data_IF_738096554644
#
_entry.id   IF_738096554644
#
_cell.length_a   1.000
_cell.length_b   1.000
_cell.length_c   1.000
_cell.angle_alpha   90.00
_cell.angle_beta   90.00
_cell.angle_gamma   90.00
#
_symmetry.space_group_name_H-M   'P 1'
#
loop_
_entity.id
_entity.type
_entity.pdbx_description
1 polymer ?
#
# COMPACT_ATOMS: atom_id res chain seq x y z
N UNK A 1 -25.73 -70.59 -12.29
CA UNK A 1 -25.22 -70.05 -13.49
C UNK A 1 -24.49 -68.61 -12.72
N UNK A 2 -23.65 -68.27 -12.82
CA UNK A 2 -22.53 -67.67 -13.38
C UNK A 2 -22.35 -66.20 -12.96
N UNK A 3 -21.81 -65.34 -12.65
CA UNK A 3 -20.88 -64.58 -11.90
C UNK A 3 -20.45 -63.72 -12.79
N UNK A 4 -20.46 -62.50 -12.51
CA UNK A 4 -19.35 -61.53 -12.48
C UNK A 4 -19.41 -60.65 -13.62
N UNK A 5 -19.04 -59.27 -13.10
CA UNK A 5 -18.48 -58.20 -14.02
C UNK A 5 -17.93 -56.99 -13.51
N UNK A 6 -17.65 -56.67 -12.66
CA UNK A 6 -16.64 -55.30 -12.33
C UNK A 6 -16.22 -55.00 -13.36
N UNK A 7 -15.80 -53.92 -14.39
CA UNK A 7 -14.81 -53.20 -14.49
C UNK A 7 -14.65 -51.77 -14.64
N UNK A 8 -13.86 -52.11 -13.51
CA UNK A 8 -12.51 -50.58 -13.23
C UNK A 8 -11.35 -50.71 -14.29
N UNK A 9 -11.45 -49.42 -15.52
CA UNK A 9 -10.24 -49.81 -15.81
C UNK A 9 -9.59 -48.36 -15.65
N UNK A 10 -8.78 -48.43 -14.58
CA UNK A 10 -7.22 -47.01 -14.77
C UNK A 10 -6.66 -47.40 -16.09
N UNK A 11 -6.56 -46.48 -16.77
CA UNK A 11 -5.23 -46.27 -17.95
C UNK A 11 -5.13 -45.28 -18.04
N UNK A 12 -3.51 -45.49 -17.17
CA UNK A 12 -2.33 -44.00 -17.43
C UNK A 12 -1.43 -44.72 -18.33
N UNK A 13 -1.12 -43.50 -19.39
CA UNK A 13 -0.24 -43.54 -20.34
C UNK A 13 0.01 -41.97 -20.44
N UNK A 14 1.28 -41.62 -20.05
CA UNK A 14 2.31 -40.66 -20.74
C UNK A 14 1.91 -40.61 -22.01
N UNK A 15 1.93 -38.97 -21.93
CA UNK A 15 2.51 -38.82 -23.71
C UNK A 15 2.96 -37.59 -23.17
N UNK A 16 4.17 -37.74 -24.11
CA UNK A 16 5.34 -37.10 -23.80
C UNK A 16 4.82 -35.38 -24.20
N UNK A 17 4.92 -34.47 -23.41
CA UNK A 17 4.97 -32.83 -23.98
C UNK A 17 6.20 -32.32 -24.36
N UNK A 18 6.36 -32.21 -25.83
CA UNK A 18 7.90 -31.84 -26.26
C UNK A 18 7.76 -30.12 -25.83
N UNK A 19 8.68 -29.81 -25.09
CA UNK A 19 8.87 -28.84 -24.22
C UNK A 19 9.89 -27.63 -25.25
N UNK A 20 9.14 -26.69 -26.14
CA UNK A 20 9.86 -25.58 -26.42
C UNK A 20 10.94 -25.15 -25.89
N UNK A 21 12.34 -25.22 -25.92
CA UNK A 21 13.58 -24.62 -25.20
C UNK A 21 13.32 -23.16 -25.78
N UNK A 22 12.26 -21.91 -25.30
CA UNK A 22 12.61 -20.72 -25.53
C UNK A 22 13.59 -19.86 -24.64
N UNK A 23 14.28 -19.72 -24.23
CA UNK A 23 15.38 -19.13 -23.35
C UNK A 23 14.93 -17.56 -24.12
N UNK A 24 13.95 -17.21 -22.89
CA UNK A 24 13.97 -15.40 -23.18
C UNK A 24 13.60 -15.46 -21.61
N UNK A 25 14.86 -14.83 -20.29
CA UNK A 25 14.51 -14.25 -19.11
C UNK A 25 14.05 -13.08 -20.01
N UNK A 26 12.90 -12.81 -19.47
CA UNK A 26 12.26 -11.58 -19.19
C UNK A 26 12.46 -11.32 -17.91
N UNK A 27 13.40 -10.58 -17.62
CA UNK A 27 13.56 -9.72 -16.47
C UNK A 27 12.73 -8.53 -16.42
N UNK A 28 11.55 -9.02 -15.96
CA UNK A 28 10.45 -7.46 -16.08
C UNK A 28 10.93 -6.71 -15.03
N UNK A 29 12.35 -6.01 -15.38
CA UNK A 29 13.19 -4.89 -15.18
C UNK A 29 12.63 -3.84 -16.36
N UNK A 30 11.38 -3.66 -16.74
CA UNK A 30 10.73 -2.06 -17.30
C UNK A 30 11.97 -1.06 -16.87
N UNK A 31 12.37 -0.56 -17.92
CA UNK A 31 13.49 0.59 -17.80
C UNK A 31 12.66 1.36 -17.90
N UNK A 32 11.94 2.40 -16.70
CA UNK A 32 11.28 3.26 -16.35
C UNK A 32 12.09 4.64 -16.52
N UNK A 33 11.90 4.64 -18.41
CA UNK A 33 12.81 6.08 -18.47
C UNK A 33 11.16 6.47 -19.06
N UNK A 34 10.43 7.41 -18.02
CA UNK A 34 9.92 9.16 -18.68
C UNK A 34 9.89 9.76 -18.67
N UNK A 35 9.59 10.94 -19.43
CA UNK A 35 10.24 11.96 -19.73
C UNK A 35 11.09 13.27 -19.01
N UNK A 36 11.87 13.79 -18.84
CA UNK A 36 12.24 14.79 -18.03
C UNK A 36 11.50 15.46 -17.16
N UNK A 37 10.23 15.63 -16.95
CA UNK A 37 9.77 16.21 -15.74
C UNK A 37 10.37 15.95 -14.17
N UNK A 38 10.75 16.94 -13.87
CA UNK A 38 11.26 15.80 -12.19
C UNK A 38 10.31 15.49 -11.52
N UNK A 39 10.48 13.93 -11.64
CA UNK A 39 9.69 13.03 -10.82
C UNK A 39 10.05 12.61 -9.46
N UNK A 40 9.85 13.81 -8.76
CA UNK A 40 10.15 13.76 -7.24
C UNK A 40 9.18 12.08 -6.83
N UNK A 41 9.87 11.43 -6.73
CA UNK A 41 9.45 9.77 -6.30
C UNK A 41 9.84 9.68 -5.22
N UNK A 42 8.87 10.66 -4.02
CA UNK A 42 9.26 10.73 -2.69
C UNK A 42 9.75 9.23 -1.94
N UNK A 43 9.61 8.12 -2.49
CA UNK A 43 10.04 6.78 -1.63
C UNK A 43 10.90 6.54 -1.74
N UNK A 44 11.32 6.48 -3.11
CA UNK A 44 12.63 5.78 -3.67
C UNK A 44 13.84 6.18 -2.95
N UNK A 45 14.15 7.49 -2.53
CA UNK A 45 15.55 7.13 -1.50
C UNK A 45 15.00 6.96 -0.06
N UNK A 46 14.14 6.12 0.27
CA UNK A 46 13.69 5.57 1.66
C UNK A 46 14.15 4.12 1.95
N UNK A 47 13.81 3.19 1.33
CA UNK A 47 14.33 1.80 1.21
C UNK A 47 15.46 1.51 0.72
N UNK A 48 16.53 2.50 0.51
CA UNK A 48 17.84 2.37 0.13
C UNK A 48 18.81 1.72 1.41
N UNK A 49 18.68 1.80 2.35
CA UNK A 49 19.36 1.10 3.46
C UNK A 49 19.31 -0.46 3.81
N UNK A 50 20.33 -1.27 3.36
CA UNK A 50 20.26 -2.44 3.82
C UNK A 50 19.68 -3.05 5.44
N UNK A 51 19.53 -1.89 6.46
CA UNK A 51 19.61 -1.79 7.38
C UNK A 51 18.18 -1.46 8.06
N UNK A 52 16.97 -1.87 8.40
CA UNK A 52 16.14 -1.79 9.03
C UNK A 52 14.67 -0.98 8.37
N UNK A 53 13.90 -0.98 9.01
CA UNK A 53 12.48 -0.27 9.31
C UNK A 53 12.43 1.21 8.90
N UNK A 54 13.62 2.00 8.56
CA UNK A 54 14.34 3.18 9.16
C UNK A 54 13.40 4.10 8.93
N UNK A 55 12.53 4.65 9.99
CA UNK A 55 11.53 5.27 10.50
C UNK A 55 10.07 5.18 10.04
N UNK A 56 10.15 3.88 9.51
CA UNK A 56 8.40 3.70 9.25
C UNK A 56 8.43 2.75 10.44
N UNK A 57 6.72 3.36 11.05
CA UNK A 57 5.68 2.79 12.14
C UNK A 57 4.45 2.24 11.59
N UNK A 58 4.11 1.84 12.46
CA UNK A 58 2.39 1.36 12.64
C UNK A 58 1.33 2.13 13.82
N UNK A 59 0.67 3.08 13.23
CA UNK A 59 0.08 3.43 14.10
C UNK A 59 -1.33 3.69 13.91
N UNK A 60 -2.03 3.62 14.93
CA UNK A 60 -3.72 3.97 14.45
C UNK A 60 -4.39 5.26 14.24
N UNK A 61 -5.46 4.97 14.20
CA UNK A 61 -5.65 6.66 13.72
C UNK A 61 -5.40 7.19 14.84
N UNK A 62 -5.77 8.78 14.70
CA UNK A 62 -5.30 10.11 15.24
C UNK A 62 -5.72 9.84 16.62
N UNK A 63 -5.41 9.77 17.65
CA UNK A 63 -6.12 9.92 19.08
C UNK A 63 -7.03 8.40 19.62
N UNK A 64 -6.26 7.58 18.72
CA UNK A 64 -6.23 6.15 19.17
C UNK A 64 -5.11 5.35 19.57
N UNK A 65 -5.38 4.00 19.86
CA UNK A 65 -4.18 3.81 20.65
C UNK A 65 -4.00 2.83 19.14
N UNK A 66 -2.22 2.64 19.59
CA UNK A 66 -1.70 2.26 18.35
C UNK A 66 -2.10 0.74 18.20
N UNK A 67 -2.21 0.45 17.41
CA UNK A 67 -2.76 -1.42 16.78
C UNK A 67 -1.46 -2.43 17.78
N UNK A 68 -1.76 -3.32 18.41
CA UNK A 68 -1.23 -4.12 18.79
C UNK A 68 0.04 -5.08 17.74
N UNK A 69 -0.64 -4.47 16.37
CA UNK A 69 -0.10 -5.27 15.80
C UNK A 69 1.52 -5.52 15.46
N UNK A 70 2.11 -6.19 14.43
CA UNK A 70 3.61 -6.25 13.92
C UNK A 70 4.02 -5.35 13.13
N UNK A 71 4.83 -4.82 13.45
CA UNK A 71 5.83 -4.47 12.05
C UNK A 71 6.86 -5.25 12.21
N UNK A 72 7.35 -5.56 10.82
CA UNK A 72 8.49 -5.76 10.06
C UNK A 72 8.93 -5.78 9.24
N UNK A 73 10.15 -5.88 8.75
CA UNK A 73 11.10 -6.31 7.13
C UNK A 73 10.51 -7.25 6.39
N UNK A 74 10.46 -7.58 5.57
CA UNK A 74 10.57 -8.78 4.88
C UNK A 74 11.23 -8.05 3.48
N UNK A 75 12.33 -9.16 3.53
CA UNK A 75 14.12 -9.03 2.83
C UNK A 75 13.37 -9.44 1.14
N UNK A 76 12.17 -10.17 1.35
CA UNK A 76 12.40 -11.13 -0.24
C UNK A 76 11.94 -9.53 -1.05
N UNK A 77 10.77 -9.06 -0.41
CA UNK A 77 9.93 -8.15 -1.14
C UNK A 77 10.21 -6.92 -1.34
N UNK A 78 11.33 -6.74 -0.43
CA UNK A 78 12.10 -4.80 0.45
C UNK A 78 10.73 -4.25 0.62
N UNK A 79 9.72 -5.04 1.87
CA UNK A 79 8.31 -4.47 1.79
C UNK A 79 8.18 -4.27 3.25
N UNK A 80 7.59 -2.94 3.99
CA UNK A 80 7.58 -3.17 5.30
C UNK A 80 6.20 -4.19 5.60
N UNK A 81 6.13 -5.13 6.66
CA UNK A 81 5.14 -5.87 6.82
C UNK A 81 4.57 -5.71 8.28
N UNK A 82 3.23 -5.64 8.02
CA UNK A 82 2.46 -5.04 9.18
C UNK A 82 0.96 -6.24 9.45
N UNK A 83 0.70 -6.09 10.31
CA UNK A 83 -0.77 -7.25 10.67
C UNK A 83 -1.66 -6.74 11.85
N UNK A 84 -2.55 -7.26 12.35
CA UNK A 84 -3.56 -6.92 13.03
C UNK A 84 -4.42 -8.09 13.27
N UNK A 85 -5.19 -8.15 14.64
CA UNK A 85 -5.45 -9.68 15.01
C UNK A 85 -6.77 -9.41 15.53
N UNK A 86 -7.80 -8.55 15.32
CA UNK A 86 -9.00 -8.12 15.13
C UNK A 86 -9.36 -7.74 16.64
N UNK A 87 -10.59 -6.90 16.29
CA UNK A 87 -11.54 -5.98 15.36
C UNK A 87 -10.33 -4.86 15.17
N UNK A 88 -9.94 -4.83 14.03
CA UNK A 88 -8.73 -3.66 13.73
C UNK A 88 -9.61 -2.40 13.46
N UNK A 89 -8.95 -1.71 14.51
CA UNK A 89 -9.57 0.02 14.03
C UNK A 89 -8.61 0.56 12.72
N UNK A 90 -8.70 1.62 12.05
CA UNK A 90 -8.03 1.87 10.85
C UNK A 90 -6.51 2.12 11.40
N UNK A 91 -5.56 1.56 10.38
CA UNK A 91 -4.23 1.74 10.92
C UNK A 91 -3.48 2.53 9.87
N UNK A 92 -2.23 2.32 9.96
CA UNK A 92 -1.54 3.31 9.23
C UNK A 92 -0.20 3.08 9.11
N UNK A 93 0.73 2.75 8.07
CA UNK A 93 2.16 3.06 7.65
C UNK A 93 2.29 4.42 7.93
N UNK A 94 2.97 4.64 9.19
CA UNK A 94 3.57 6.36 9.11
C UNK A 94 5.20 6.04 8.88
N UNK A 95 5.37 7.30 7.87
CA UNK A 95 6.87 7.52 7.23
C UNK A 95 7.37 9.20 8.30
N UNK A 96 6.74 9.36 9.78
CA UNK A 96 7.56 10.11 10.07
C UNK A 96 8.91 10.36 10.43
N UNK A 97 9.80 8.81 10.12
CA UNK A 97 10.90 8.86 10.55
C UNK A 97 11.69 8.56 9.58
N UNK A 98 11.29 8.34 8.62
CA UNK A 98 11.40 7.57 7.29
C UNK A 98 11.90 8.83 6.48
N UNK A 99 12.46 9.85 6.63
CA UNK A 99 12.66 11.41 5.79
C UNK A 99 11.85 11.89 5.02
N UNK A 100 10.15 11.72 5.66
CA UNK A 100 8.82 12.68 4.87
C UNK A 100 8.68 13.51 5.54
N UNK A 101 9.46 14.11 6.91
CA UNK A 101 9.25 15.14 8.08
C UNK A 101 9.81 16.10 7.54
N UNK A 102 10.23 17.00 6.19
CA UNK A 102 10.71 17.92 5.84
C UNK A 102 9.53 18.56 4.61
N UNK A 103 10.65 19.57 4.33
CA UNK A 103 10.22 20.81 3.28
C UNK A 103 9.68 19.55 1.86
N UNK A 104 8.81 19.38 1.48
CA UNK A 104 8.04 18.89 0.46
C UNK A 104 7.53 19.53 -0.92
N UNK A 105 7.79 20.77 -0.49
CA UNK A 105 6.76 22.13 -2.09
C UNK A 105 7.31 21.63 -3.17
N UNK A 106 8.26 20.69 -3.21
CA UNK A 106 9.41 20.32 -5.08
C UNK A 106 8.45 19.54 -5.28
N UNK A 107 7.86 18.74 -4.14
CA UNK A 107 7.37 17.87 -4.84
C UNK A 107 5.70 18.06 -5.43
N UNK A 108 4.91 19.13 -5.33
CA UNK A 108 3.77 19.75 -5.93
C UNK A 108 3.96 19.50 -7.56
N UNK A 109 2.62 19.12 -7.80
CA UNK A 109 2.41 18.40 -9.17
C UNK A 109 3.20 16.48 -9.30
N UNK A 110 4.02 16.37 -8.40
CA UNK A 110 4.39 15.40 -8.19
C UNK A 110 3.46 14.08 -7.90
N UNK A 111 4.24 12.70 -7.59
CA UNK A 111 3.35 11.73 -7.73
C UNK A 111 4.09 11.00 -6.18
N UNK A 112 3.10 10.42 -5.44
CA UNK A 112 3.31 10.06 -3.83
C UNK A 112 3.30 8.09 -4.71
N UNK A 113 4.49 7.57 -5.21
CA UNK A 113 4.43 6.05 -5.88
C UNK A 113 4.55 5.25 -4.55
N UNK A 114 4.19 4.17 -4.71
CA UNK A 114 3.77 2.73 -3.94
C UNK A 114 3.39 1.56 -4.37
N UNK A 115 3.54 0.49 -3.78
CA UNK A 115 2.47 -0.53 -3.65
C UNK A 115 2.68 -1.12 -2.82
N UNK A 116 0.87 -1.38 -2.77
CA UNK A 116 0.33 -1.77 -1.27
C UNK A 116 -0.32 -3.65 -1.46
N UNK A 117 -0.58 -4.51 -0.63
CA UNK A 117 -1.02 -5.50 -0.86
C UNK A 117 -1.08 -5.97 0.57
N UNK A 118 -2.22 -6.97 0.44
CA UNK A 118 -2.78 -7.37 2.19
C UNK A 118 -2.69 -9.09 1.51
N UNK A 119 -1.47 -9.91 1.64
CA UNK A 119 -1.47 -11.10 1.15
C UNK A 119 -2.17 -11.69 1.70
N UNK A 120 -2.67 -11.34 3.69
CA UNK A 120 -3.26 -12.21 4.56
C UNK A 120 -5.01 -11.62 4.90
N UNK A 121 -5.63 -12.01 4.08
CA UNK A 121 -6.88 -11.37 4.85
C UNK A 121 -7.94 -12.59 4.93
N UNK A 122 -9.37 -11.36 5.66
CA UNK A 122 -10.47 -12.58 6.01
C UNK A 122 -11.26 -13.41 4.17
N UNK A 123 -11.38 -14.50 4.42
CA UNK A 123 -12.47 -15.69 3.64
C UNK A 123 -13.44 -14.26 2.70
N UNK A 124 -13.13 -14.42 1.96
CA UNK A 124 -14.18 -13.55 0.80
C UNK A 124 -15.60 -13.48 1.09
N UNK A 125 -16.34 -12.49 0.97
CA UNK A 125 -17.84 -13.23 1.44
C UNK A 125 -18.22 -12.94 2.62
N UNK A 126 -17.12 -12.62 3.85
CA UNK A 126 -17.80 -12.40 4.99
C UNK A 126 -17.99 -11.01 5.38
N UNK A 127 -18.21 -10.90 6.11
CA UNK A 127 -18.38 -9.31 6.85
C UNK A 127 -16.73 -8.81 7.45
N UNK A 128 -16.42 -9.82 7.65
CA UNK A 128 -14.73 -9.27 8.10
C UNK A 128 -13.91 -9.02 6.68
N UNK A 129 -14.04 -9.23 5.41
CA UNK A 129 -13.72 -8.99 4.32
C UNK A 129 -14.02 -7.62 3.86
N UNK A 130 -15.22 -7.04 4.25
CA UNK A 130 -15.92 -5.27 3.85
C UNK A 130 -14.81 -4.77 4.21
N UNK A 131 -14.77 -3.58 3.11
CA UNK A 131 -13.98 -2.36 3.82
C UNK A 131 -14.44 -1.56 4.62
N UNK A 132 -13.44 -1.79 5.76
CA UNK A 132 -13.75 -0.30 6.90
C UNK A 132 -13.86 0.79 6.52
N UNK A 133 -14.30 1.44 7.50
CA UNK A 133 -14.10 2.95 7.50
C UNK A 133 -14.68 3.71 6.66
N UNK A 134 -15.65 3.70 5.69
CA UNK A 134 -16.17 4.20 5.38
C UNK A 134 -15.93 6.01 5.29
N UNK A 135 -15.32 6.55 4.18
CA UNK A 135 -14.76 8.00 4.80
C UNK A 135 -13.24 7.95 5.21
N UNK A 136 -13.07 6.98 5.22
CA UNK A 136 -11.57 7.31 6.16
C UNK A 136 -10.64 7.56 5.24
N UNK A 137 -9.27 8.46 5.78
CA UNK A 137 -8.71 8.59 4.94
C UNK A 137 -7.40 7.57 4.64
N UNK A 138 -6.85 7.65 3.26
CA UNK A 138 -6.35 6.43 2.73
C UNK A 138 -4.68 6.77 2.74
N UNK A 139 -4.38 8.26 2.45
CA UNK A 139 -3.45 8.99 2.87
C UNK A 139 -3.40 10.21 3.20
N UNK A 140 -3.07 10.09 4.14
CA UNK A 140 -2.70 11.62 5.16
C UNK A 140 -1.20 12.42 5.30
N UNK A 141 -1.38 13.41 4.96
CA UNK A 141 -0.07 14.33 5.07
C UNK A 141 -0.43 15.09 6.35
N UNK A 142 0.65 14.95 7.49
CA UNK A 142 0.12 15.61 8.98
C UNK A 142 1.24 16.80 8.40
N UNK A 143 0.57 18.30 8.89
CA UNK A 143 1.60 19.35 8.89
C UNK A 143 2.11 19.36 10.10
N UNK A 144 3.16 20.59 10.70
CA UNK A 144 3.79 20.60 11.47
C UNK A 144 2.81 21.30 12.47
N UNK A 145 2.04 22.17 11.79
CA UNK A 145 1.19 23.29 12.35
C UNK A 145 -0.38 22.68 13.17
N UNK A 146 -0.34 21.43 12.67
CA UNK A 146 -0.66 20.15 13.58
C UNK A 146 -2.18 20.14 12.20
N UNK A 147 -2.75 20.58 11.56
CA UNK A 147 -3.58 20.38 10.42
C UNK A 147 -3.20 19.04 9.37
N UNK A 148 -3.93 18.51 8.44
CA UNK A 148 -4.00 17.24 7.95
C UNK A 148 -4.76 17.55 6.35
N UNK A 149 -3.79 17.34 5.83
CA UNK A 149 -4.71 17.07 3.98
C UNK A 149 -4.73 15.54 3.87
N UNK A 150 -5.57 15.30 3.94
CA UNK A 150 -6.07 13.77 3.49
C UNK A 150 -6.72 13.39 2.21
N UNK A 151 -6.58 12.13 1.60
CA UNK A 151 -7.16 11.71 0.55
C UNK A 151 -8.10 10.45 0.98
N UNK A 152 -8.90 9.97 -0.05
CA UNK A 152 -9.68 8.62 0.52
C UNK A 152 -10.53 7.87 -0.74
N UNK A 153 -10.67 6.98 -0.92
CA UNK A 153 -11.16 6.17 -1.88
C UNK A 153 -10.35 5.88 -2.96
N UNK A 154 -8.99 5.99 -2.93
CA UNK A 154 -7.61 5.44 -3.53
C UNK A 154 -7.03 3.98 -3.62
N UNK A 155 -7.51 3.25 -2.26
CA UNK A 155 -6.91 2.16 -1.87
C UNK A 155 -7.58 0.98 -2.10
N UNK A 156 -7.60 -0.41 -2.83
CA UNK A 156 -8.08 -1.01 -2.38
C UNK A 156 -7.31 -2.16 -2.02
N UNK A 157 -8.17 -3.15 -1.07
CA UNK A 157 -7.52 -4.47 -0.68
C UNK A 157 -7.45 -5.33 -1.60
N UNK A 158 -5.83 -6.06 -2.06
CA UNK A 158 -5.97 -6.87 -2.91
C UNK A 158 -4.66 -7.80 -2.37
N UNK A 159 -4.54 -9.82 -2.72
CA UNK A 159 -3.90 -9.88 -2.27
C UNK A 159 -2.35 -10.03 -2.78
N UNK A 160 -2.43 -9.41 -3.64
CA UNK A 160 -1.42 -9.10 -5.13
C UNK A 160 -0.98 -7.60 -5.13
N UNK A 161 0.21 -7.61 -5.28
CA UNK A 161 0.83 -6.07 -5.14
C UNK A 161 0.24 -5.33 -6.34
N UNK A 162 -0.29 -3.72 -5.93
CA UNK A 162 -1.21 -2.92 -6.36
C UNK A 162 0.22 -1.90 -6.26
N UNK A 163 -0.16 -0.96 -7.52
CA UNK A 163 0.71 -0.01 -7.83
C UNK A 163 0.26 1.10 -7.27
N UNK A 164 0.39 2.10 -6.82
CA UNK A 164 -0.27 3.62 -6.45
C UNK A 164 0.76 4.70 -6.84
N UNK A 165 -0.03 5.26 -7.90
CA UNK A 165 0.57 7.14 -8.35
C UNK A 165 -0.23 8.48 -7.63
N UNK A 166 -0.72 8.67 -6.27
CA UNK A 166 -1.42 9.42 -5.75
C UNK A 166 -0.84 11.14 -6.09
N UNK A 167 -1.25 12.02 -6.79
CA UNK A 167 -1.09 12.71 -7.31
C UNK A 167 -1.05 14.00 -6.36
N UNK A 168 0.46 14.76 -6.08
CA UNK A 168 0.06 15.96 -5.05
C UNK A 168 -0.03 17.22 -5.17
N UNK A 169 -1.26 17.21 -6.33
CA UNK A 169 -1.90 18.68 -6.97
C UNK A 169 -3.22 18.53 -6.23
N UNK A 170 -3.67 19.71 -6.08
CA UNK A 170 -5.18 20.21 -5.68
C UNK A 170 -6.56 19.51 -6.20
N UNK A 171 -6.51 19.41 -7.88
CA UNK A 171 -7.35 19.46 -8.65
C UNK A 171 -6.94 17.45 -9.13
N UNK A 172 -6.00 17.40 -8.88
CA UNK A 172 -5.83 15.74 -9.35
C UNK A 172 -6.46 15.28 -8.61
N UNK A 173 -6.83 14.61 -7.35
CA UNK A 173 -7.32 14.09 -6.42
C UNK A 173 -8.12 14.92 -5.35
N UNK A 174 -9.04 14.27 -5.05
CA UNK A 174 -10.30 14.64 -4.43
C UNK A 174 -9.54 15.19 -2.56
N UNK A 175 -8.46 16.01 -2.49
CA UNK A 175 -7.74 16.31 -1.15
C UNK A 175 -8.76 17.36 -0.38
N UNK A 176 -9.04 16.84 0.97
CA UNK A 176 -9.34 17.16 1.64
C UNK A 176 -8.71 18.05 2.66
N UNK A 177 -8.82 19.42 3.26
CA UNK A 177 -8.19 20.23 4.29
C UNK A 177 -9.10 19.82 5.45
N UNK A 178 -8.32 19.03 6.60
CA UNK A 178 -8.91 19.07 7.71
C UNK A 178 -9.15 20.07 8.51
N UNK A 179 -8.75 21.48 8.18
CA UNK A 179 -9.46 22.84 8.92
C UNK A 179 -10.87 22.96 8.77
N UNK A 180 -11.17 23.05 7.48
CA UNK A 180 -12.32 23.15 6.31
C UNK A 180 -13.68 22.19 6.25
N UNK A 181 -12.63 21.15 6.17
CA UNK A 181 -13.76 19.58 5.69
C UNK A 181 -13.77 20.33 4.44
N UNK A 182 -13.26 20.91 3.44
CA UNK A 182 -13.47 20.84 1.87
C UNK A 182 -11.84 20.59 1.55
N UNK A 183 -12.41 20.44 0.02
CA UNK A 183 -10.92 20.36 -1.19
C UNK A 183 -10.32 21.31 -0.97
N UNK A 184 -8.82 20.81 -1.18
CA UNK A 184 -8.30 21.71 -0.63
C UNK A 184 -7.36 23.07 -1.67
N UNK A 185 -7.28 23.71 -1.37
CA UNK A 185 -6.67 25.15 -2.26
C UNK A 185 -5.51 24.92 -2.60
N UNK A 186 -4.87 25.03 -4.28
CA UNK A 186 -3.26 24.77 -4.31
C UNK A 186 -2.25 25.98 -3.23
N UNK A 187 -2.81 26.99 -2.36
CA UNK A 187 -2.24 27.59 -1.31
C UNK A 187 -2.07 26.78 -0.34
N UNK A 188 -3.23 26.09 -0.29
CA UNK A 188 -3.24 25.05 1.56
C UNK A 188 -2.45 23.63 1.30
N UNK A 189 -2.66 23.05 -0.31
CA UNK A 189 -1.87 22.46 -0.51
C UNK A 189 0.04 22.50 -0.44
N UNK A 190 0.23 23.71 -1.21
CA UNK A 190 2.07 24.18 -0.93
C UNK A 190 1.70 24.42 0.71
N UNK A 191 1.40 25.28 1.20
CA UNK A 191 1.83 25.17 3.16
C UNK A 191 1.95 23.67 3.48
N UNK A 192 0.96 23.31 3.12
CA UNK A 192 0.87 21.25 4.01
C UNK A 192 2.26 20.65 3.41
N UNK A 193 3.38 20.84 2.46
CA UNK A 193 3.99 20.55 1.97
C UNK A 193 5.24 21.19 2.19
N UNK A 194 5.11 22.69 2.67
CA UNK A 194 5.90 23.10 2.98
C UNK A 194 6.05 23.14 4.70
N UNK A 195 5.61 22.16 4.98
CA UNK A 195 5.60 22.04 6.61
C UNK A 195 5.28 20.52 7.02
N UNK A 196 5.88 19.39 6.35
CA UNK A 196 5.03 18.56 6.66
C UNK A 196 5.98 17.45 7.29
N UNK A 197 5.00 16.77 8.74
CA UNK A 197 5.64 16.18 9.57
C UNK A 197 5.45 14.55 9.44
N UNK A 198 4.63 14.21 8.81
CA UNK A 198 4.20 12.75 8.34
C UNK A 198 3.48 13.05 7.23
N UNK A 199 3.67 11.58 6.60
CA UNK A 199 2.63 10.84 5.62
C UNK A 199 2.84 9.66 5.85
N UNK A 200 0.97 9.62 6.30
CA UNK A 200 0.71 8.24 6.80
C UNK A 200 0.25 7.78 5.34
N UNK A 201 0.02 5.92 5.55
CA UNK A 201 -0.68 5.32 4.36
C UNK A 201 -1.35 4.06 4.62
N UNK A 202 -2.80 4.42 4.50
CA UNK A 202 -3.51 3.38 4.93
C UNK A 202 -3.49 1.75 5.11
N UNK A 203 -2.65 0.93 5.96
CA UNK A 203 -2.55 -0.43 6.02
C UNK A 203 -3.54 -1.52 6.18
N UNK A 204 -4.70 -0.84 7.15
CA UNK A 204 -5.39 -1.18 7.51
C UNK A 204 -7.04 -1.10 7.26
N UNK A 205 -7.11 -1.69 5.75
CA UNK A 205 -8.58 -1.30 4.63
C UNK A 205 -9.79 -2.61 5.14
N UNK A 206 -9.82 -3.52 5.70
CA UNK A 206 -10.80 -4.36 6.14
C UNK A 206 -11.20 -4.42 7.53
N UNK A 207 -12.45 -4.73 7.95
CA UNK A 207 -12.85 -4.89 8.60
C UNK A 207 -12.48 -6.10 10.33
N UNK A 208 -11.78 -7.19 9.41
CA UNK A 208 -11.62 -8.55 9.71
C UNK A 208 -9.61 -8.25 10.31
N UNK A 209 -9.02 -9.29 10.59
CA UNK A 209 -7.61 -9.23 10.78
C UNK A 209 -7.03 -9.74 9.24
N UNK A 210 -6.16 -8.83 8.92
CA UNK A 210 -5.24 -8.27 7.83
C UNK A 210 -3.58 -8.49 7.97
N UNK A 211 -2.96 -8.75 7.19
CA UNK A 211 -1.93 -8.70 6.78
C UNK A 211 -1.19 -7.84 5.84
N UNK A 212 -0.73 -6.37 5.90
CA UNK A 212 -0.69 -5.77 4.74
C UNK A 212 1.23 -5.53 4.55
N UNK A 213 1.65 -5.26 3.12
CA UNK A 213 2.42 -5.22 2.79
C UNK A 213 2.89 -3.45 1.65
N UNK A 214 4.11 -2.84 2.04
CA UNK A 214 3.95 -1.82 1.88
C UNK A 214 5.59 -1.74 1.02
N UNK A 215 5.81 -1.34 -0.26
CA UNK A 215 6.71 -1.15 -0.83
C UNK A 215 6.62 -0.30 -1.62
N UNK A 216 7.87 -0.11 -2.54
CA UNK A 216 7.49 1.49 -3.54
C UNK A 216 7.53 0.82 -4.78
#
# INVERSE_FOLDING_TARGET
MRWAGTLLVFLVALLAIHLPQGLGGVSDDEDWSFGQSAEVCLLQSLFRSEAGSDGWRVVGRKGEEDPAGFLGLEYEHRALRASDSAPALPWYFDGSGAGLSRDLVGAYNGQLRFKLWHPEQPPEGTELAEPQGEGEPDVVIETLCGFEVTLAGVLRASRLPQRYAVVLHEEAESWIDSRTSRRITSTAMLEALSNVRSVRIRGGLLRGPEGARLSE
#
